data_IF_715924653684
#
_entry.id   IF_715924653684
#
_cell.length_a   1.000
_cell.length_b   1.000
_cell.length_c   1.000
_cell.angle_alpha   90.00
_cell.angle_beta   90.00
_cell.angle_gamma   90.00
#
_symmetry.space_group_name_H-M   'P 1'
#
loop_
_entity.id
_entity.type
_entity.pdbx_description
1 polymer ?
#
# COMPACT_ATOMS: atom_id res chain seq x y z
N UNK A 1 20.38 -13.72 3.35
CA UNK A 1 20.10 -13.03 2.51
C UNK A 1 18.97 -12.36 3.02
N UNK A 2 18.42 -10.86 2.73
CA UNK A 2 17.60 -10.21 3.56
C UNK A 2 16.50 -10.30 2.62
N UNK A 3 15.34 -10.41 2.65
CA UNK A 3 14.11 -10.27 1.93
C UNK A 3 13.58 -9.51 1.49
N UNK A 4 13.13 -8.94 0.30
CA UNK A 4 13.24 -7.34 -0.06
C UNK A 4 11.68 -6.76 0.63
N UNK A 5 10.73 -7.52 0.91
CA UNK A 5 9.60 -7.59 2.16
C UNK A 5 10.25 -6.18 3.33
N UNK A 6 11.28 -6.63 3.94
CA UNK A 6 12.40 -5.77 4.79
C UNK A 6 12.73 -4.57 4.34
N UNK A 7 12.95 -4.57 2.80
CA UNK A 7 13.34 -2.99 2.68
C UNK A 7 11.97 -2.19 2.39
N UNK A 8 10.86 -2.79 2.10
CA UNK A 8 9.86 -2.29 2.10
C UNK A 8 9.25 -1.65 3.33
N UNK A 9 8.98 -2.42 4.59
CA UNK A 9 9.01 -2.26 6.08
C UNK A 9 9.90 -1.16 6.47
N UNK A 10 11.05 -1.05 6.44
CA UNK A 10 12.25 0.43 6.48
C UNK A 10 11.95 1.21 5.90
N UNK A 11 11.60 1.26 4.25
CA UNK A 11 10.67 2.35 3.38
C UNK A 11 9.93 2.98 4.31
N UNK A 12 8.61 1.72 3.91
CA UNK A 12 7.56 2.89 4.94
C UNK A 12 7.87 3.12 6.32
N UNK A 13 8.29 2.90 7.23
CA UNK A 13 8.36 3.45 8.19
C UNK A 13 9.28 5.13 8.03
N UNK A 14 10.20 4.82 7.24
CA UNK A 14 11.24 6.33 6.74
C UNK A 14 10.27 7.01 6.11
N UNK A 15 9.42 6.75 5.26
CA UNK A 15 8.38 7.98 4.69
C UNK A 15 7.37 8.25 5.63
N UNK A 16 6.67 7.63 6.40
CA UNK A 16 5.64 7.75 7.67
C UNK A 16 6.74 9.27 8.59
N UNK A 17 7.58 8.98 9.10
CA UNK A 17 8.55 9.30 10.14
C UNK A 17 9.34 10.78 9.48
N UNK A 18 9.27 10.91 8.26
CA UNK A 18 9.65 11.81 7.34
C UNK A 18 8.63 12.84 7.14
N UNK A 19 7.26 12.68 6.69
CA UNK A 19 5.92 13.43 6.53
C UNK A 19 5.51 13.83 7.86
N UNK A 20 5.57 12.98 9.05
CA UNK A 20 4.96 13.57 10.14
C UNK A 20 5.92 14.51 10.62
N UNK A 21 7.03 14.28 10.60
CA UNK A 21 7.99 15.35 10.85
C UNK A 21 7.93 16.66 10.22
N UNK A 22 7.27 16.87 8.79
CA UNK A 22 7.31 17.90 7.82
C UNK A 22 5.80 18.43 7.53
N UNK A 23 4.93 17.30 8.21
CA UNK A 23 3.52 18.14 7.31
C UNK A 23 2.63 17.74 9.03
N UNK A 24 3.27 17.69 10.15
CA UNK A 24 2.42 16.95 11.47
C UNK A 24 1.40 15.69 11.27
N UNK A 25 1.45 15.06 9.97
CA UNK A 25 0.94 13.85 9.99
C UNK A 25 1.44 12.64 9.32
N UNK A 26 1.38 11.67 9.20
CA UNK A 26 2.01 10.40 8.41
C UNK A 26 1.05 10.76 6.75
N UNK A 27 1.80 10.27 5.78
CA UNK A 27 1.37 10.52 4.61
C UNK A 27 0.60 9.00 4.09
N UNK A 28 0.98 7.97 4.57
CA UNK A 28 0.45 6.67 3.87
C UNK A 28 -0.40 6.03 4.83
N UNK A 29 -1.64 5.99 4.77
CA UNK A 29 -2.63 4.84 5.66
C UNK A 29 -2.54 3.77 5.00
N UNK A 30 -2.60 2.61 6.22
CA UNK A 30 -2.40 1.44 5.72
C UNK A 30 -3.37 0.70 6.36
N UNK A 31 -3.65 -0.41 5.54
CA UNK A 31 -4.55 -1.81 6.02
C UNK A 31 -3.98 -3.39 5.66
N UNK A 32 -4.18 -4.16 6.14
CA UNK A 32 -3.70 -5.35 5.92
C UNK A 32 -5.26 -6.87 5.99
N UNK A 33 -5.13 -7.84 5.00
CA UNK A 33 -6.54 -8.64 5.33
C UNK A 33 -5.03 -9.51 6.23
N UNK A 34 -5.42 -8.76 7.74
CA UNK A 34 -4.82 -9.91 8.67
C UNK A 34 -3.11 -10.26 8.54
N UNK A 35 -2.41 -9.65 7.69
CA UNK A 35 -1.54 -10.37 7.25
C UNK A 35 0.28 -8.96 7.58
N UNK A 36 -0.20 -7.82 8.31
CA UNK A 36 0.57 -6.55 8.42
C UNK A 36 1.70 -7.28 8.44
N UNK A 37 2.18 -7.84 9.64
CA UNK A 37 3.49 -8.51 9.99
C UNK A 37 4.14 -9.08 8.53
N UNK A 38 3.24 -10.27 8.16
CA UNK A 38 4.01 -11.07 7.53
C UNK A 38 4.37 -10.58 5.71
N UNK A 39 3.69 -9.53 5.33
CA UNK A 39 3.54 -8.60 4.45
C UNK A 39 4.68 -7.29 4.82
N UNK A 40 4.73 -7.32 5.46
CA UNK A 40 5.88 -6.08 5.89
C UNK A 40 4.98 -4.60 5.80
N UNK A 41 3.75 -4.27 5.43
CA UNK A 41 3.31 -3.56 5.68
C UNK A 41 2.62 -2.52 6.90
N UNK A 42 3.40 -3.51 8.39
CA UNK A 42 3.26 -3.09 9.33
C UNK A 42 4.18 -1.87 9.86
N UNK A 43 5.70 -1.33 8.78
CA UNK A 43 6.59 -0.60 8.75
C UNK A 43 5.98 0.58 8.45
N UNK A 44 4.76 0.95 7.82
CA UNK A 44 4.17 2.29 8.05
C UNK A 44 3.33 3.06 9.47
N UNK A 45 3.88 2.08 10.25
CA UNK A 45 2.87 2.30 12.02
C UNK A 45 4.31 2.03 12.34
N UNK A 46 5.56 2.26 12.44
CA UNK A 46 6.50 2.01 13.12
C UNK A 46 7.07 3.36 13.36
N UNK A 47 7.33 3.29 14.96
CA UNK A 47 7.36 4.31 15.99
C UNK A 47 5.42 5.20 16.38
N UNK A 48 4.74 4.63 16.18
CA UNK A 48 3.43 5.12 16.42
C UNK A 48 3.15 3.58 17.71
N UNK A 49 2.63 4.41 18.53
CA UNK A 49 2.12 3.61 19.66
C UNK A 49 2.90 2.51 20.65
N UNK A 50 2.43 2.20 21.52
CA UNK A 50 3.14 1.18 22.41
C UNK A 50 3.00 -0.52 22.05
N UNK A 51 4.00 -0.98 22.86
CA UNK A 51 4.17 -2.59 22.12
C UNK A 51 2.48 -3.19 22.81
N UNK A 52 1.80 -2.78 23.48
CA UNK A 52 0.36 -3.03 23.57
C UNK A 52 -0.87 -2.92 22.43
N UNK A 53 -0.46 -2.14 22.15
CA UNK A 53 -1.21 -1.48 20.17
C UNK A 53 -0.98 -2.46 19.05
N UNK A 54 0.18 -3.38 18.68
CA UNK A 54 1.48 -3.54 17.86
C UNK A 54 1.63 -2.54 17.07
N UNK A 55 1.42 -0.68 17.22
CA UNK A 55 1.49 -0.33 16.01
C UNK A 55 0.06 0.11 15.43
N UNK A 56 -1.20 -0.87 15.48
CA UNK A 56 -2.29 -0.74 15.14
C UNK A 56 -2.87 0.80 15.31
N UNK A 57 -3.89 1.54 14.85
CA UNK A 57 -4.92 2.24 14.92
C UNK A 57 -5.31 1.67 16.44
N UNK A 58 -6.11 2.63 17.05
CA UNK A 58 -7.14 2.62 17.90
C UNK A 58 -7.76 4.04 18.64
N UNK A 59 -9.10 3.91 18.34
CA UNK A 59 -9.60 5.20 18.76
C UNK A 59 -9.31 6.11 20.47
N UNK A 60 -9.39 5.12 20.91
CA UNK A 60 -8.83 6.03 22.23
C UNK A 60 -6.94 5.70 22.83
N UNK A 61 -6.76 4.21 22.71
CA UNK A 61 -5.13 4.21 22.98
C UNK A 61 -3.92 5.08 21.83
N UNK A 62 -4.40 4.57 20.39
CA UNK A 62 -3.31 4.87 19.52
C UNK A 62 -3.56 5.65 18.28
N UNK A 63 -3.90 6.74 18.20
CA UNK A 63 -5.00 7.61 17.43
C UNK A 63 -4.34 8.06 16.17
N UNK A 64 -3.08 7.88 16.32
CA UNK A 64 -2.33 8.46 15.36
C UNK A 64 -1.79 7.84 14.53
N UNK A 65 -1.81 6.23 15.15
CA UNK A 65 -1.17 5.62 13.81
C UNK A 65 -2.41 5.34 12.41
N UNK A 66 -1.55 5.33 11.68
CA UNK A 66 -1.64 5.12 10.11
C UNK A 66 -2.03 3.78 9.40
N UNK A 67 -1.68 2.78 10.58
CA UNK A 67 -2.22 1.12 10.52
C UNK A 67 -3.34 0.78 10.86
N UNK A 68 -4.77 0.36 10.22
CA UNK A 68 -5.74 0.71 10.19
C UNK A 68 -5.63 -1.18 11.11
N UNK A 69 -6.43 -1.62 11.82
CA UNK A 69 -6.82 -3.17 12.49
C UNK A 69 -7.67 -3.49 11.41
N UNK A 70 -7.42 -4.43 10.62
CA UNK A 70 -8.68 -5.28 9.51
C UNK A 70 -8.46 -6.80 9.54
N UNK A 71 -9.58 -7.35 9.57
CA UNK A 71 -9.50 -8.75 9.44
C UNK A 71 -9.62 -9.31 7.80
N UNK A 72 -9.57 -10.26 6.68
CA UNK A 72 -9.51 -10.89 5.97
C UNK A 72 -10.87 -10.41 5.41
N UNK A 73 -10.48 -9.24 4.41
CA UNK A 73 -11.20 -8.33 3.97
C UNK A 73 -10.67 -7.67 2.79
N UNK A 74 -10.19 -9.01 1.72
CA UNK A 74 -9.50 -7.40 1.03
C UNK A 74 -10.31 -6.43 -0.12
N UNK A 75 -11.42 -6.72 -0.61
CA UNK A 75 -12.06 -6.13 -1.07
C UNK A 75 -12.60 -4.80 -0.47
N UNK A 76 -12.80 -4.81 0.85
CA UNK A 76 -13.56 -3.82 2.00
C UNK A 76 -12.01 -2.96 2.34
N UNK A 77 -10.60 -3.60 2.30
CA UNK A 77 -9.21 -2.68 2.51
C UNK A 77 -9.25 -1.63 1.02
N UNK A 78 -9.35 -2.26 -0.03
CA UNK A 78 -9.06 -2.08 -1.01
C UNK A 78 -10.13 -0.52 -1.26
N UNK A 79 -11.10 -0.89 -1.12
CA UNK A 79 -12.68 -0.12 -1.29
C UNK A 79 -12.04 1.26 -0.07
N UNK A 80 -12.44 0.80 1.28
CA UNK A 80 -11.90 2.24 2.60
C UNK A 80 -10.24 2.62 1.81
N UNK A 81 -9.10 2.37 1.57
CA UNK A 81 -8.01 2.82 1.03
C UNK A 81 -8.40 3.72 -0.15
N UNK A 82 -9.16 3.19 -1.28
CA UNK A 82 -9.47 4.03 -2.32
C UNK A 82 -9.97 5.08 -2.01
N UNK A 83 -11.15 4.89 -1.03
CA UNK A 83 -12.06 6.32 -0.30
C UNK A 83 -11.49 7.17 -0.36
N UNK A 84 -10.29 6.76 0.90
CA UNK A 84 -9.21 8.23 1.72
C UNK A 84 -8.35 8.50 1.04
N UNK A 85 -7.69 8.24 -0.04
CA UNK A 85 -6.88 8.46 -1.36
C UNK A 85 -7.67 9.74 -1.94
N UNK A 86 -9.01 8.94 -1.96
CA UNK A 86 -9.73 10.49 -3.05
C UNK A 86 -9.82 11.83 -1.98
N UNK A 87 -9.98 11.98 -0.91
CA UNK A 87 -10.03 13.14 -0.02
C UNK A 87 -9.25 14.18 -0.17
N UNK A 88 -9.17 15.43 -0.79
CA UNK A 88 -8.35 16.47 -0.62
C UNK A 88 -8.30 17.35 -0.24
N UNK A 89 -7.73 17.69 0.88
CA UNK A 89 -8.26 18.80 2.09
C UNK A 89 -7.15 20.64 1.26
N UNK A 90 -6.94 20.05 -0.01
CA UNK A 90 -6.20 21.33 -0.34
C UNK A 90 -7.16 22.41 -0.83
N UNK A 91 -7.09 23.70 -0.14
CA UNK A 91 -7.78 24.84 -0.45
C UNK A 91 -8.32 25.42 -2.07
N UNK A 92 -6.91 24.34 -3.35
CA UNK A 92 -7.00 24.12 -4.35
C UNK A 92 -7.31 23.07 -4.74
N UNK A 93 -8.09 21.98 -5.38
CA UNK A 93 -7.84 20.63 -5.03
C UNK A 93 -7.57 19.72 -6.53
N UNK A 94 -7.91 20.99 -7.45
CA UNK A 94 -7.99 20.83 -8.84
C UNK A 94 -6.20 21.15 -9.49
N UNK A 95 -5.59 21.91 -8.54
CA UNK A 95 -4.35 22.26 -8.71
C UNK A 95 -3.37 21.50 -7.80
N UNK A 96 -3.55 21.02 -6.25
CA UNK A 96 -2.82 20.74 -5.52
C UNK A 96 -2.96 19.27 -4.84
N UNK A 97 -2.90 18.26 -4.04
CA UNK A 97 -3.10 17.55 -3.27
C UNK A 97 -2.68 17.57 -2.01
N UNK A 98 -3.77 17.81 -1.20
CA UNK A 98 -3.19 17.68 0.27
C UNK A 98 -4.27 16.60 0.96
N UNK A 99 -4.01 14.98 1.25
CA UNK A 99 -4.67 14.71 1.94
C UNK A 99 -3.67 12.97 2.35
N UNK A 100 -4.42 11.99 2.16
CA UNK A 100 -3.27 10.54 2.35
C UNK A 100 -3.17 9.85 0.68
N UNK A 101 -2.15 9.21 0.77
CA UNK A 101 -2.11 8.07 0.08
C UNK A 101 -2.84 6.61 0.96
N UNK A 102 -3.14 5.97 0.28
CA UNK A 102 -3.25 4.68 0.61
C UNK A 102 -2.39 3.45 0.71
N UNK A 103 -2.39 2.18 0.78
CA UNK A 103 -1.42 1.19 1.30
C UNK A 103 -2.26 -0.02 1.58
N UNK A 104 -2.48 -1.32 0.69
CA UNK A 104 -3.73 -2.47 1.01
C UNK A 104 -2.59 -3.69 0.32
N UNK A 105 -2.25 -4.30 1.38
CA UNK A 105 -1.77 -5.65 1.54
C UNK A 105 -2.64 -6.88 1.76
N UNK A 106 -2.23 -7.74 1.17
CA UNK A 106 -1.95 -9.49 1.20
C UNK A 106 -1.38 -10.15 0.74
N UNK A 107 -1.44 -11.50 0.41
CA UNK A 107 -0.78 -12.29 -0.70
C UNK A 107 -1.04 -12.58 -1.76
N UNK A 108 0.23 -12.73 -2.64
CA UNK A 108 -0.23 -12.77 -3.94
C UNK A 108 -1.56 -13.52 -4.91
N UNK A 109 -1.58 -14.75 -3.24
CA UNK A 109 -2.98 -15.40 -4.31
C UNK A 109 -3.82 -14.91 -4.08
N UNK A 110 -4.69 -13.60 -3.14
CA UNK A 110 -5.43 -13.21 -2.84
C UNK A 110 -5.50 -11.90 -3.59
N UNK A 111 -4.75 -11.87 -3.91
CA UNK A 111 -4.17 -10.14 -4.86
C UNK A 111 -5.60 -9.59 -5.62
N UNK A 112 -6.30 -10.70 -6.60
CA UNK A 112 -7.43 -9.85 -7.27
C UNK A 112 -8.60 -9.78 -6.42
N UNK A 113 -8.48 -10.00 -5.30
CA UNK A 113 -9.90 -9.56 -4.70
C UNK A 113 -10.14 -8.26 -4.32
N UNK A 114 -8.69 -7.31 -4.41
CA UNK A 114 -9.00 -5.65 -4.61
C UNK A 114 -8.74 -5.34 -5.68
N UNK A 115 -9.10 -5.84 -6.76
CA UNK A 115 -8.81 -5.45 -8.32
C UNK A 115 -10.32 -4.42 -8.16
N UNK A 116 -11.26 -4.65 -7.91
CA UNK A 116 -12.90 -4.34 -8.54
C UNK A 116 -12.34 -2.40 -7.96
N UNK A 117 -12.33 -2.47 -6.20
CA UNK A 117 -12.31 -1.14 -6.06
C UNK A 117 -10.88 -0.41 -6.43
N UNK A 118 -9.52 -1.15 -6.30
CA UNK A 118 -8.26 -0.31 -7.35
C UNK A 118 -8.96 -0.18 -8.43
N UNK A 119 -9.56 -1.12 -8.90
CA UNK A 119 -10.28 -0.67 -10.95
C UNK A 119 -10.97 0.67 -10.99
N UNK A 120 -11.98 1.07 -9.97
CA UNK A 120 -13.29 2.21 -9.74
C UNK A 120 -11.87 3.45 -9.59
N UNK A 121 -11.03 3.14 -8.33
CA UNK A 121 -10.11 4.52 -7.75
C UNK A 121 -8.91 4.96 -9.34
N UNK A 122 -9.02 3.86 -10.22
CA UNK A 122 -7.44 4.36 -10.99
C UNK A 122 -8.97 5.06 -12.46
N UNK A 123 -9.88 4.68 -12.53
CA UNK A 123 -10.97 5.23 -13.38
C UNK A 123 -10.94 6.65 -12.64
N UNK A 124 -11.52 6.91 -11.46
CA UNK A 124 -11.88 8.31 -10.77
C UNK A 124 -10.97 9.12 -10.88
N UNK A 125 -9.48 8.26 -10.70
CA UNK A 125 -8.13 9.83 -11.00
C UNK A 125 -7.87 9.30 -12.55
N UNK A 126 -8.40 8.75 -13.34
CA UNK A 126 -8.03 9.54 -14.98
C UNK A 126 -8.61 10.35 -15.38
N UNK A 127 -10.27 10.44 -14.99
CA UNK A 127 -11.72 11.03 -15.14
C UNK A 127 -12.17 12.12 -14.74
N UNK A 128 -11.40 12.43 -13.26
CA UNK A 128 -11.67 13.48 -12.53
C UNK A 128 -10.87 14.42 -12.56
N UNK A 129 -10.94 15.99 -12.99
CA UNK A 129 -9.87 16.86 -12.55
C UNK A 129 -9.62 17.44 -11.30
N UNK A 130 -10.25 16.86 -10.09
CA UNK A 130 -9.66 16.64 -8.91
C UNK A 130 -8.14 15.76 -8.91
N UNK A 131 -7.50 16.58 -8.22
CA UNK A 131 -6.09 16.31 -7.67
C UNK A 131 -6.50 14.81 -6.53
N UNK A 132 -6.03 13.42 -7.05
CA UNK A 132 -6.26 12.45 -5.92
C UNK A 132 -5.07 11.87 -5.54
N UNK A 133 -4.75 11.32 -4.35
CA UNK A 133 -3.92 10.56 -3.79
C UNK A 133 -3.62 9.32 -4.61
N UNK A 134 -2.76 8.26 -4.43
CA UNK A 134 -1.70 7.09 -4.81
C UNK A 134 -2.24 6.10 -3.57
N UNK A 135 -2.23 4.61 -4.43
CA UNK A 135 -2.92 3.24 -3.58
C UNK A 135 -1.41 2.53 -3.80
N UNK A 136 -0.43 1.82 -3.19
CA UNK A 136 0.52 0.99 -2.84
C UNK A 136 -0.12 -0.18 -3.12
N UNK A 137 -0.39 -0.51 -3.72
CA UNK A 137 -0.93 -2.00 -3.56
C UNK A 137 0.28 -3.11 -3.60
N UNK A 138 0.32 -3.57 -2.15
CA UNK A 138 1.38 -4.39 -1.85
C UNK A 138 0.83 -5.99 -2.19
N UNK A 139 1.86 -6.32 -3.29
CA UNK A 139 1.40 -8.15 -3.36
C UNK A 139 2.29 -8.91 -2.46
N UNK A 140 2.17 -9.21 -1.06
CA UNK A 140 3.04 -10.07 -0.30
C UNK A 140 3.33 -11.39 -1.09
N UNK A 141 4.19 -12.28 -0.62
CA UNK A 141 4.24 -13.51 -0.93
C UNK A 141 4.32 -14.02 -2.62
N UNK A 142 4.92 -13.39 -3.47
CA UNK A 142 4.58 -12.98 -4.78
C UNK A 142 5.89 -13.86 -5.88
N UNK A 143 6.92 -14.06 -4.76
CA UNK A 143 7.89 -15.41 -5.65
C UNK A 143 7.30 -17.18 -5.36
N UNK A 144 8.92 -17.69 -6.24
CA UNK A 144 8.68 -18.82 -6.53
C UNK A 144 8.67 -19.53 -4.75
N UNK A 145 9.06 -19.18 -4.15
CA UNK A 145 9.52 -19.56 -3.08
C UNK A 145 8.57 -19.34 -2.10
N UNK A 146 7.43 -19.41 -2.17
CA UNK A 146 5.97 -19.77 -1.52
C UNK A 146 5.01 -20.89 -1.74
N UNK A 147 5.66 -21.61 -2.94
CA UNK A 147 4.72 -22.28 -3.12
C UNK A 147 4.96 -23.77 -1.98
N UNK A 148 6.01 -23.40 -1.10
CA UNK A 148 5.73 -24.60 0.09
C UNK A 148 4.88 -24.69 0.93
N UNK A 149 4.61 -22.75 1.35
CA UNK A 149 3.82 -22.32 2.10
C UNK A 149 2.00 -22.74 2.12
N UNK A 150 1.87 -23.13 0.98
CA UNK A 150 0.34 -23.50 1.07
C UNK A 150 -0.19 -23.59 -0.66
N UNK A 151 -0.87 -24.48 -1.04
CA UNK A 151 -1.86 -23.95 -2.25
C UNK A 151 -2.44 -22.79 -2.21
N UNK A 152 -2.95 -22.58 -1.13
CA UNK A 152 -3.93 -20.99 -1.03
C UNK A 152 -3.37 -19.76 -1.24
N UNK A 153 -1.76 -19.80 -1.08
CA UNK A 153 -0.94 -18.74 -0.91
C UNK A 153 -0.19 -18.16 -1.67
N UNK A 154 0.09 -19.17 -3.28
CA UNK A 154 0.51 -19.66 -4.12
C UNK A 154 0.52 -18.37 -5.53
N UNK A 155 1.25 -17.39 -5.14
CA UNK A 155 0.82 -15.81 -6.08
C UNK A 155 1.21 -15.62 -7.23
N UNK A 156 1.99 -16.35 -7.91
CA UNK A 156 2.95 -16.15 -8.96
C UNK A 156 2.38 -15.72 -10.19
N UNK A 157 0.93 -16.02 -10.25
CA UNK A 157 -0.39 -15.26 -11.26
C UNK A 157 -0.89 -13.81 -10.86
N UNK A 158 -0.34 -12.99 -9.75
CA UNK A 158 -0.76 -11.81 -9.31
C UNK A 158 -0.81 -10.48 -10.36
N UNK A 159 0.80 -11.05 -11.24
CA UNK A 159 0.91 -9.87 -12.19
C UNK A 159 -0.05 -9.73 -13.04
N UNK A 160 -0.56 -11.20 -13.43
CA UNK A 160 -1.82 -10.82 -14.75
C UNK A 160 -2.99 -10.08 -14.01
N UNK A 161 -3.58 -9.97 -13.10
CA UNK A 161 -4.72 -9.03 -12.75
C UNK A 161 -4.69 -7.59 -12.54
N UNK A 162 -3.41 -7.23 -12.04
CA UNK A 162 -2.91 -5.32 -12.85
C UNK A 162 -2.73 -5.60 -14.27
N UNK A 163 -2.99 -6.16 -14.99
CA UNK A 163 -2.91 -6.21 -16.54
C UNK A 163 -4.36 -6.11 -16.97
N UNK A 164 -5.44 -6.02 -16.55
CA UNK A 164 -6.62 -5.56 -16.41
C UNK A 164 -7.00 -4.47 -16.27
N UNK A 165 -5.62 -3.62 -15.70
CA UNK A 165 -6.07 -1.85 -15.82
C UNK A 165 -6.11 -0.79 -17.06
N UNK A 166 -6.14 -0.02 -16.81
CA UNK A 166 -6.27 0.68 -18.62
C UNK A 166 -4.57 1.44 -18.20
N UNK A 167 -4.17 1.30 -19.39
CA UNK A 167 -3.16 1.98 -19.86
C UNK A 167 -2.74 3.57 -18.87
N UNK A 168 -1.41 3.74 -18.44
CA UNK A 168 -0.98 4.41 -18.08
C UNK A 168 -1.87 4.71 -16.10
N UNK A 169 -2.90 4.14 -15.86
CA UNK A 169 -3.13 3.79 -14.52
C UNK A 169 -2.56 3.36 -13.54
N UNK A 170 -1.40 2.50 -13.55
CA UNK A 170 -0.87 1.38 -12.92
C UNK A 170 0.80 1.24 -13.34
N UNK A 171 1.61 1.27 -12.25
CA UNK A 171 2.55 0.56 -12.57
C UNK A 171 2.78 -0.66 -11.52
N UNK A 172 3.82 -1.76 -12.44
CA UNK A 172 3.99 -3.25 -11.52
C UNK A 172 5.69 -2.55 -11.42
N UNK A 173 6.14 -3.06 -9.96
CA UNK A 173 7.41 -3.04 -9.88
C UNK A 173 7.84 -4.05 -8.81
N UNK A 174 8.88 -5.10 -9.16
CA UNK A 174 9.40 -6.13 -9.14
C UNK A 174 10.46 -5.73 -8.53
N UNK A 175 10.69 -5.31 -7.09
CA UNK A 175 12.33 -5.80 -6.71
C UNK A 175 13.15 -6.62 -6.38
N UNK A 176 13.85 -7.14 -7.19
CA UNK A 176 14.88 -8.26 -7.15
C UNK A 176 15.68 -8.38 -5.23
N UNK A 177 16.47 -7.08 -5.47
CA UNK A 177 17.04 -7.06 -4.17
C UNK A 177 16.24 -6.31 -3.12
N UNK A 178 16.80 -6.14 -1.51
CA UNK A 178 16.06 -5.58 -0.65
C UNK A 178 16.83 -3.95 -0.83
N UNK A 179 17.77 -3.54 -1.71
CA UNK A 179 18.47 -2.49 -1.90
C UNK A 179 17.55 -1.59 -2.98
N UNK A 180 17.17 -2.50 -3.29
CA UNK A 180 15.94 -1.90 -4.61
C UNK A 180 14.65 -1.58 -4.31
N UNK A 181 14.13 -1.60 -3.32
CA UNK A 181 12.88 -1.80 -3.11
C UNK A 181 12.92 0.48 -2.78
N UNK A 182 13.85 0.58 -2.02
CA UNK A 182 13.61 1.68 -1.30
C UNK A 182 13.64 3.20 -3.31
N UNK A 183 14.83 2.73 -4.23
CA UNK A 183 14.49 3.59 -4.83
C UNK A 183 13.55 3.16 -6.23
N UNK A 184 12.86 2.58 -6.43
CA UNK A 184 12.01 2.13 -7.26
C UNK A 184 10.69 2.24 -6.93
N UNK A 185 10.55 2.25 -5.76
CA UNK A 185 9.27 3.02 -4.95
C UNK A 185 9.06 4.43 -4.87
N UNK A 186 10.52 5.00 -4.92
CA UNK A 186 10.69 6.35 -4.31
C UNK A 186 10.05 6.56 -6.41
N UNK A 187 10.69 6.10 -7.26
CA UNK A 187 10.62 6.23 -8.65
C UNK A 187 9.23 6.15 -9.40
N UNK A 188 8.27 4.91 -8.43
CA UNK A 188 7.01 4.91 -8.48
C UNK A 188 6.21 5.70 -8.34
N UNK A 189 6.56 6.33 -7.44
CA UNK A 189 5.69 7.54 -6.16
C UNK A 189 5.61 9.11 -7.08
N UNK A 190 6.66 8.97 -7.88
CA UNK A 190 6.95 10.09 -8.47
C UNK A 190 5.96 10.25 -10.51
N UNK A 191 5.68 9.41 -10.58
CA UNK A 191 5.40 9.11 -11.60
C UNK A 191 3.52 9.74 -11.59
N UNK A 192 2.86 9.87 -12.47
CA UNK A 192 1.53 10.33 -12.76
C UNK A 192 0.61 9.21 -12.72
N UNK A 193 0.88 7.86 -12.23
CA UNK A 193 0.00 6.62 -12.20
C UNK A 193 -0.41 6.84 -10.96
N UNK A 194 -1.71 6.03 -10.42
CA UNK A 194 -2.70 6.49 -9.03
C UNK A 194 -2.37 4.99 -8.40
N UNK A 195 -1.96 4.08 -8.64
CA UNK A 195 -1.39 2.70 -8.40
C UNK A 195 -0.46 2.66 -8.76
N UNK A 196 0.22 1.89 -8.11
CA UNK A 196 1.67 1.37 -7.67
C UNK A 196 1.17 -0.49 -7.12
N UNK A 197 1.73 -1.12 -8.13
CA UNK A 197 1.79 -2.63 -7.59
C UNK A 197 2.95 -2.75 -7.07
N UNK A 198 3.50 -3.45 -5.95
CA UNK A 198 4.83 -4.06 -5.37
C UNK A 198 4.62 -5.85 -5.18
N UNK A 199 5.40 -5.68 -5.77
CA UNK A 199 5.92 -7.77 -5.32
C UNK A 199 6.66 -7.74 -4.56
N UNK A 200 6.50 -8.13 -3.63
CA UNK A 200 7.37 -8.69 -2.61
C UNK A 200 7.72 -10.26 -2.27
N UNK A 201 8.89 -10.73 -1.85
CA UNK A 201 9.27 -11.70 -1.76
C UNK A 201 9.01 -12.00 -0.26
N UNK A 202 9.84 -13.12 0.06
CA UNK A 202 9.94 -14.20 1.75
C UNK A 202 11.83 -13.69 1.52
#
# INVERSE_FOLDING_TARGET
>A
KVPNRMGFSKYASYINTLTEKKYGRPLILAMSADLSDSTNISGFSKGYGGAKDKGFYGKVSNTKSPLFPQGITEFTNAGMMAGASTVNFSAKPYEHFSGFYGAVSTYGSFSYLKYGPLRLFSQLAQDSELKVGKIIWVVGHSGPETAEDSRTHYGIFAPGVTQLFPNGSIINIHPWEYNEVAPSLTAALKTGVSIIAIHLTR
#
